data_IF_938775005427
#
_entry.id   IF_938775005427
#
_cell.length_a   1.000
_cell.length_b   1.000
_cell.length_c   1.000
_cell.angle_alpha   90.00
_cell.angle_beta   90.00
_cell.angle_gamma   90.00
#
_symmetry.space_group_name_H-M   'P 1'
#
loop_
_entity.id
_entity.type
_entity.pdbx_description
1 polymer ?
#
# COMPACT_ATOMS: atom_id res chain seq x y z
N UNK A 1 -0.60 25.99 -13.05
CA UNK A 1 -0.59 24.46 -12.50
C UNK A 1 -1.54 24.89 -10.92
N UNK A 2 -2.13 23.93 -10.50
CA UNK A 2 -2.87 23.63 -9.70
C UNK A 2 -2.06 23.54 -8.61
N UNK A 3 -2.53 24.45 -7.65
CA UNK A 3 -2.06 24.86 -6.15
C UNK A 3 -1.94 23.78 -5.42
N UNK A 4 -0.60 22.99 -5.34
CA UNK A 4 -0.60 21.85 -4.77
C UNK A 4 -0.74 22.20 -2.83
N UNK A 5 -1.27 21.52 -2.43
CA UNK A 5 -1.55 21.95 -0.88
C UNK A 5 -0.76 21.75 -0.08
N UNK A 6 -0.26 22.74 0.99
CA UNK A 6 0.97 22.32 1.81
C UNK A 6 1.36 21.29 2.44
N UNK A 7 -0.18 20.55 2.83
CA UNK A 7 0.26 18.92 3.63
C UNK A 7 0.18 18.39 2.62
N UNK A 8 0.54 18.18 1.38
CA UNK A 8 0.45 17.08 0.30
C UNK A 8 1.97 17.00 0.22
N UNK A 9 2.45 16.24 1.50
CA UNK A 9 4.32 16.10 1.80
C UNK A 9 4.25 14.27 0.60
N UNK A 10 5.06 14.44 -0.54
CA UNK A 10 4.65 13.32 -1.41
C UNK A 10 6.16 13.13 -2.13
N UNK A 11 7.44 13.96 -1.60
CA UNK A 11 8.44 13.74 -2.22
C UNK A 11 9.53 12.84 -1.34
N UNK A 12 11.06 12.55 -1.33
CA UNK A 12 11.42 11.55 -0.71
C UNK A 12 12.08 12.80 0.46
N UNK A 13 12.31 14.01 -0.17
CA UNK A 13 12.60 14.89 0.63
C UNK A 13 11.42 15.10 2.00
N UNK A 14 10.17 15.01 1.48
CA UNK A 14 9.23 15.72 2.15
C UNK A 14 9.30 14.02 3.26
N UNK A 15 9.62 12.62 2.78
CA UNK A 15 9.32 11.73 3.75
C UNK A 15 10.58 12.01 4.91
N UNK A 16 11.74 12.43 4.30
CA UNK A 16 12.89 12.67 5.38
C UNK A 16 12.85 13.90 6.35
N UNK A 17 11.75 14.64 5.87
CA UNK A 17 11.07 15.79 6.90
C UNK A 17 10.62 15.48 7.60
N UNK A 18 9.66 14.42 7.19
CA UNK A 18 8.68 13.74 8.18
C UNK A 18 9.61 12.43 9.26
N UNK A 19 10.50 12.61 8.48
CA UNK A 19 10.83 11.37 10.11
C UNK A 19 11.79 12.01 11.11
N UNK A 20 12.02 13.33 10.84
CA UNK A 20 12.74 14.50 11.35
C UNK A 20 11.43 14.57 12.93
N UNK A 21 10.55 14.29 12.76
CA UNK A 21 9.20 14.18 13.90
C UNK A 21 9.35 13.00 14.84
N UNK A 22 9.59 11.55 14.84
CA UNK A 22 9.94 10.61 15.26
C UNK A 22 10.14 10.89 16.47
N UNK A 23 9.59 10.68 17.71
CA UNK A 23 9.75 10.81 18.76
C UNK A 23 9.09 9.16 19.46
N UNK A 24 8.07 9.50 19.22
CA UNK A 24 7.19 7.90 19.49
C UNK A 24 7.09 6.93 19.00
N UNK A 25 7.42 7.07 17.62
CA UNK A 25 7.62 5.80 16.39
C UNK A 25 9.28 6.18 16.58
N UNK A 26 9.41 4.67 16.01
CA UNK A 26 10.69 4.63 15.66
C UNK A 26 11.51 3.92 14.00
N UNK A 27 12.68 3.93 13.49
CA UNK A 27 12.58 3.44 12.58
C UNK A 27 13.40 1.88 13.27
N UNK A 28 12.68 0.24 12.85
CA UNK A 28 13.36 -0.84 13.59
C UNK A 28 14.14 -1.60 12.39
N UNK A 29 13.65 -1.02 10.84
CA UNK A 29 14.35 -1.92 9.71
C UNK A 29 14.88 -1.01 8.82
N UNK A 30 15.93 -0.97 8.00
CA UNK A 30 16.44 -0.57 6.90
C UNK A 30 17.19 -1.42 5.78
N UNK A 31 17.16 -0.94 4.33
CA UNK A 31 17.21 -1.58 3.23
C UNK A 31 17.37 -0.75 2.62
N UNK A 32 18.42 -1.13 0.79
CA UNK A 32 18.12 -0.45 -0.04
C UNK A 32 17.60 -0.75 -0.79
N UNK A 33 17.18 -0.17 -2.14
CA UNK A 33 16.33 -0.17 -3.33
C UNK A 33 17.32 -0.05 -4.03
N UNK A 34 16.91 -0.61 -5.64
CA UNK A 34 17.81 -1.13 -6.57
C UNK A 34 18.75 -0.31 -7.19
N UNK A 35 17.95 1.05 -7.04
CA UNK A 35 18.79 2.36 -7.22
C UNK A 35 19.92 2.43 -5.94
N UNK A 36 19.69 2.06 -4.76
CA UNK A 36 20.49 2.69 -3.66
C UNK A 36 20.07 3.46 -2.52
N UNK A 37 18.66 3.99 -2.86
CA UNK A 37 18.15 4.83 -2.14
C UNK A 37 17.27 3.97 -1.02
N UNK A 38 17.34 4.62 -0.33
CA UNK A 38 16.89 4.07 1.70
C UNK A 38 15.04 3.40 1.58
N UNK A 39 15.59 2.72 2.59
CA UNK A 39 14.08 2.17 2.38
C UNK A 39 14.05 2.15 4.11
N UNK A 40 12.63 2.28 4.26
CA UNK A 40 12.93 2.50 5.69
C UNK A 40 11.52 2.08 6.42
N UNK A 41 11.67 1.18 7.75
CA UNK A 41 10.16 0.62 8.19
C UNK A 41 10.18 1.34 9.59
N UNK A 42 9.48 1.99 9.42
CA UNK A 42 8.75 2.84 11.28
C UNK A 42 7.65 2.14 11.88
N UNK A 43 8.31 1.39 13.48
CA UNK A 43 6.68 0.99 13.65
C UNK A 43 6.76 2.09 15.10
N UNK A 44 5.10 2.02 15.46
CA UNK A 44 4.41 2.57 16.42
C UNK A 44 4.29 1.22 17.60
N UNK A 45 4.31 1.30 18.66
CA UNK A 45 3.66 -0.08 20.10
C UNK A 45 5.18 -0.68 20.16
N UNK A 46 4.99 -1.73 20.24
CA UNK A 46 6.19 -2.22 20.46
C UNK A 46 6.01 -4.18 19.64
N UNK A 47 7.01 -4.54 19.34
CA UNK A 47 6.95 -5.83 18.65
C UNK A 47 6.26 -6.92 19.38
N UNK A 48 5.28 -7.60 18.95
CA UNK A 48 5.00 -8.92 19.64
C UNK A 48 5.77 -10.40 19.70
N UNK A 49 6.10 -10.97 20.66
CA UNK A 49 6.73 -11.97 20.43
C UNK A 49 6.05 -13.06 19.89
N UNK A 50 6.75 -13.43 18.80
CA UNK A 50 5.95 -14.76 17.90
C UNK A 50 6.91 -15.57 18.44
N UNK A 51 6.24 -16.72 19.10
CA UNK A 51 6.36 -18.35 18.91
C UNK A 51 6.29 -18.80 17.37
N UNK A 52 7.38 -19.46 17.34
CA UNK A 52 7.69 -20.06 15.79
C UNK A 52 7.81 -21.27 16.05
N UNK A 53 7.28 -22.55 15.54
CA UNK A 53 8.02 -23.64 15.59
C UNK A 53 7.90 -24.29 14.30
N UNK A 54 7.19 -23.97 13.08
CA UNK A 54 7.36 -24.60 12.19
C UNK A 54 6.76 -23.42 11.01
N UNK A 55 7.04 -23.27 9.72
CA UNK A 55 6.67 -22.47 8.85
C UNK A 55 5.39 -22.50 8.15
N UNK A 56 4.83 -21.71 7.84
CA UNK A 56 3.67 -21.74 7.44
C UNK A 56 2.75 -22.52 6.95
N UNK A 57 3.62 -23.38 5.74
CA UNK A 57 3.24 -24.55 5.01
C UNK A 57 2.82 -25.90 5.92
N UNK A 58 3.98 -26.11 6.67
CA UNK A 58 4.18 -27.11 7.54
C UNK A 58 3.07 -27.02 8.69
N UNK A 59 2.62 -25.87 9.02
CA UNK A 59 2.07 -25.11 10.24
C UNK A 59 0.13 -25.38 9.75
N UNK A 60 -0.18 -24.80 8.44
CA UNK A 60 -1.53 -24.76 7.84
C UNK A 60 -1.40 -26.76 7.35
N UNK A 61 -0.61 -27.74 6.96
CA UNK A 61 -0.34 -28.67 6.84
C UNK A 61 -1.16 -29.66 7.77
N UNK A 62 -0.42 -29.24 9.21
CA UNK A 62 -0.86 -29.79 10.90
C UNK A 62 -2.46 -29.05 11.09
N UNK A 63 -2.89 -28.43 10.21
CA UNK A 63 -4.08 -27.52 10.85
C UNK A 63 -4.02 -26.51 11.88
N UNK A 64 -2.63 -26.34 12.11
CA UNK A 64 -2.31 -25.30 13.48
C UNK A 64 -1.78 -24.17 12.91
N UNK A 65 -2.14 -23.16 12.61
CA UNK A 65 -1.55 -22.01 12.10
C UNK A 65 -0.67 -21.15 13.19
N UNK A 66 -1.16 -21.62 14.81
CA UNK A 66 -0.41 -20.87 15.36
C UNK A 66 1.61 -21.57 16.11
N UNK A 67 1.28 -22.66 15.33
CA UNK A 67 2.99 -22.98 14.93
C UNK A 67 3.62 -22.73 14.00
N UNK A 68 3.47 -20.98 13.30
CA UNK A 68 3.64 -20.14 12.56
C UNK A 68 3.87 -19.09 13.36
N UNK A 69 2.95 -18.77 13.89
CA UNK A 69 2.60 -17.37 14.65
C UNK A 69 1.74 -17.39 15.35
N UNK A 70 2.14 -17.69 16.68
CA UNK A 70 1.73 -17.76 18.00
C UNK A 70 1.15 -16.24 18.83
N UNK A 71 -0.14 -15.88 18.15
CA UNK A 71 -0.92 -15.20 18.57
C UNK A 71 -1.83 -14.66 19.84
N UNK A 72 -1.89 -15.76 20.48
CA UNK A 72 -2.95 -16.35 21.20
C UNK A 72 -2.48 -15.34 23.16
N UNK A 73 -1.89 -14.99 23.11
CA UNK A 73 -0.56 -14.24 24.51
C UNK A 73 -1.90 -13.10 24.73
N UNK A 74 -2.15 -12.61 26.05
CA UNK A 74 -2.60 -11.72 26.25
C UNK A 74 -2.29 -10.44 25.89
N UNK A 75 -0.58 -10.62 25.98
CA UNK A 75 -0.18 -9.44 25.36
C UNK A 75 0.37 -9.15 24.48
N UNK A 76 -0.63 -10.13 23.51
CA UNK A 76 -0.66 -10.03 22.27
C UNK A 76 -1.38 -8.51 21.83
N UNK A 77 -1.07 -7.90 20.57
CA UNK A 77 -1.38 -6.59 20.02
C UNK A 77 -1.37 -6.60 18.32
N UNK A 78 -2.60 -6.59 17.83
CA UNK A 78 -2.96 -6.40 16.76
C UNK A 78 -1.88 -5.29 16.06
N UNK A 79 -1.30 -5.67 14.73
CA UNK A 79 -0.43 -5.36 13.96
C UNK A 79 -0.61 -4.88 12.65
N UNK A 80 -1.33 -3.90 11.94
CA UNK A 80 -1.38 -3.38 10.71
C UNK A 80 0.11 -3.01 10.03
N UNK A 81 0.28 -3.08 8.83
CA UNK A 81 1.41 -3.01 7.85
C UNK A 81 0.82 -2.03 6.38
N UNK A 82 1.46 -0.58 7.12
CA UNK A 82 0.58 -0.29 6.06
C UNK A 82 2.48 0.64 4.76
N UNK A 83 2.06 0.56 3.55
CA UNK A 83 2.80 0.53 2.20
C UNK A 83 2.43 1.27 1.70
N UNK A 84 3.40 2.23 1.40
CA UNK A 84 3.17 3.47 0.07
C UNK A 84 4.20 3.34 -0.77
N UNK A 85 3.50 3.94 -1.82
CA UNK A 85 4.63 4.17 -3.36
C UNK A 85 5.13 2.45 -3.80
N UNK A 86 4.55 1.94 -4.08
CA UNK A 86 4.86 0.47 -4.57
C UNK A 86 5.06 0.71 -6.29
N UNK A 87 4.19 1.87 -6.61
CA UNK A 87 4.67 1.89 -7.63
C UNK A 87 5.22 4.06 -7.87
N UNK A 88 6.75 4.36 -8.32
CA UNK A 88 6.57 5.98 -7.48
C UNK A 88 5.94 6.79 -8.29
N UNK A 89 4.90 7.05 -9.28
CA UNK A 89 4.54 8.22 -9.63
C UNK A 89 2.54 7.87 -8.49
N UNK A 90 2.27 7.33 -7.99
CA UNK A 90 1.40 7.13 -6.59
C UNK A 90 1.60 7.88 -5.52
N UNK A 91 1.43 9.00 -5.97
CA UNK A 91 1.27 9.74 -4.47
C UNK A 91 1.10 9.86 -3.29
N UNK A 92 -0.17 9.36 -3.49
CA UNK A 92 -1.64 9.37 -2.85
C UNK A 92 -0.93 8.73 -1.41
N UNK A 93 -0.70 7.47 -1.64
CA UNK A 93 -0.34 6.59 -0.44
C UNK A 93 1.41 7.50 0.59
N UNK A 94 2.06 7.90 -0.08
CA UNK A 94 2.98 8.63 0.52
C UNK A 94 2.80 9.75 1.36
N UNK A 95 1.82 11.06 0.32
CA UNK A 95 1.05 12.00 1.05
C UNK A 95 0.25 11.18 2.71
N UNK A 96 -0.68 10.33 2.47
CA UNK A 96 -1.18 10.05 3.86
C UNK A 96 -0.73 9.17 4.63
N UNK A 97 0.31 8.45 4.36
CA UNK A 97 1.64 7.99 5.06
C UNK A 97 2.41 8.75 5.81
N UNK A 98 2.75 10.33 5.35
CA UNK A 98 3.38 11.27 6.19
C UNK A 98 2.76 12.15 7.23
N UNK A 99 1.26 12.82 6.52
CA UNK A 99 0.50 12.82 7.42
C UNK A 99 0.10 12.15 8.78
N UNK A 100 -0.21 10.74 8.53
CA UNK A 100 -0.16 9.36 9.66
C UNK A 100 0.81 9.96 10.54
N UNK A 101 2.07 9.72 9.63
CA UNK A 101 3.25 10.16 11.22
C UNK A 101 3.58 11.29 11.54
N UNK A 102 2.69 11.95 11.34
CA UNK A 102 2.89 14.04 11.70
C UNK A 102 2.13 13.63 12.70
N UNK A 103 0.45 13.08 12.45
CA UNK A 103 -0.54 13.02 13.46
C UNK A 103 -0.21 12.20 14.76
N UNK A 104 0.30 10.99 14.44
CA UNK A 104 1.13 10.35 15.49
C UNK A 104 1.82 10.75 16.58
N UNK A 105 2.91 11.32 16.34
CA UNK A 105 4.34 11.65 16.78
C UNK A 105 3.45 13.43 17.66
N UNK A 106 2.28 14.43 16.81
CA UNK A 106 2.08 15.25 17.24
C UNK A 106 0.98 15.86 17.67
N UNK A 107 -0.27 14.74 17.94
CA UNK A 107 -2.18 14.66 17.64
C UNK A 107 -2.31 15.60 16.61
N UNK A 108 -1.72 15.98 15.34
CA UNK A 108 -1.89 16.83 14.30
C UNK A 108 -1.39 16.68 13.14
N UNK A 109 -2.03 16.21 11.75
CA UNK A 109 -1.38 15.89 10.57
C UNK A 109 -0.90 17.38 10.00
N UNK A 110 -0.55 17.75 9.10
CA UNK A 110 0.24 18.43 7.85
C UNK A 110 -0.72 19.88 7.70
N UNK A 111 -1.86 19.19 7.64
CA UNK A 111 -2.92 20.31 7.55
C UNK A 111 -3.56 21.13 9.15
N UNK A 112 -3.06 20.66 9.97
CA UNK A 112 -3.02 20.90 11.56
C UNK A 112 -4.45 20.33 12.27
N UNK A 113 -4.93 19.22 11.48
CA UNK A 113 -6.50 18.61 11.81
C UNK A 113 -5.82 17.65 12.58
N UNK A 114 -6.94 17.49 14.24
CA UNK A 114 -6.39 16.41 14.52
C UNK A 114 -7.30 15.13 14.38
N UNK A 115 -7.34 13.96 14.71
CA UNK A 115 -8.13 12.95 14.80
C UNK A 115 -8.17 12.15 16.32
N UNK A 116 -9.03 11.86 16.83
CA UNK A 116 -8.97 11.44 18.10
C UNK A 116 -8.95 9.95 18.36
N UNK A 117 -9.30 9.67 16.88
CA UNK A 117 -9.40 7.80 17.01
C UNK A 117 -8.11 7.23 16.97
N UNK A 118 -7.26 8.16 15.96
CA UNK A 118 -5.95 8.04 15.40
C UNK A 118 -4.89 7.94 16.42
N UNK A 119 -5.36 9.19 17.35
CA UNK A 119 -4.21 9.88 17.73
C UNK A 119 -3.52 8.83 19.27
N UNK A 120 -4.41 8.27 19.96
CA UNK A 120 -4.31 7.02 20.64
C UNK A 120 -4.17 5.40 20.22
N UNK A 121 -4.32 5.26 18.98
CA UNK A 121 -4.36 3.85 18.23
C UNK A 121 -3.20 3.49 18.59
N UNK A 122 -2.24 3.67 19.16
CA UNK A 122 -0.80 2.97 19.28
C UNK A 122 -0.85 2.61 20.67
N UNK A 123 -1.66 2.82 21.51
CA UNK A 123 -2.04 2.20 22.61
C UNK A 123 -2.39 0.76 22.36
N UNK A 124 -3.48 0.49 21.58
CA UNK A 124 -4.37 -0.91 21.41
C UNK A 124 -3.80 -1.47 20.26
N UNK A 125 -3.26 -0.73 18.95
CA UNK A 125 -2.66 -1.07 17.76
C UNK A 125 -1.23 -1.05 17.63
N UNK A 126 -0.46 -1.87 16.99
CA UNK A 126 0.97 -1.42 16.69
C UNK A 126 0.91 -1.53 14.84
N UNK A 127 1.65 -0.08 14.71
CA UNK A 127 1.51 -0.09 12.98
C UNK A 127 3.18 0.23 12.87
N UNK A 128 3.04 -0.11 11.40
CA UNK A 128 4.37 -0.61 10.99
C UNK A 128 4.43 -0.12 9.38
N UNK A 129 4.98 0.94 9.44
CA UNK A 129 4.52 2.09 8.27
C UNK A 129 5.88 1.82 7.26
N UNK A 130 5.50 1.43 5.70
CA UNK A 130 6.93 1.72 4.68
C UNK A 130 6.33 2.87 4.05
N UNK A 131 7.01 4.03 3.93
CA UNK A 131 6.19 5.30 3.12
C UNK A 131 6.51 5.29 2.14
N UNK A 132 8.04 4.81 1.57
CA UNK A 132 7.83 4.49 0.17
C UNK A 132 8.74 3.37 0.06
N UNK A 133 7.91 2.40 -0.65
CA UNK A 133 8.18 0.71 -1.12
C UNK A 133 9.56 1.36 -2.79
N UNK A 134 8.80 2.24 -3.34
CA UNK A 134 9.70 2.39 -4.85
C UNK A 134 10.20 3.57 -5.09
N UNK A 135 11.45 4.10 -4.09
CA UNK A 135 12.08 5.35 -4.29
C UNK A 135 12.77 5.70 -5.06
N UNK A 136 13.23 4.42 -5.97
CA UNK A 136 13.81 4.57 -7.42
C UNK A 136 12.55 5.51 -8.20
N UNK A 137 11.67 5.44 -8.45
CA UNK A 137 10.41 5.32 -9.22
C UNK A 137 10.11 6.65 -8.98
N UNK A 138 9.75 6.92 -7.62
CA UNK A 138 9.45 8.29 -6.98
C UNK A 138 10.74 9.12 -7.47
N UNK A 139 12.08 9.10 -7.72
CA UNK A 139 12.81 9.76 -7.66
C UNK A 139 12.85 10.40 -9.38
N UNK A 140 12.01 9.84 -9.88
CA UNK A 140 12.25 10.08 -11.50
C UNK A 140 11.34 11.08 -11.65
N UNK A 141 10.15 11.31 -10.74
CA UNK A 141 8.97 12.58 -10.92
C UNK A 141 9.23 13.85 -10.39
N UNK A 142 9.78 14.91 -10.82
CA UNK A 142 10.27 15.83 -10.48
C UNK A 142 8.94 17.02 -10.32
N UNK A 143 7.69 16.29 -9.59
CA UNK A 143 6.92 17.53 -9.44
C UNK A 143 5.97 16.46 -8.63
N UNK A 144 4.60 17.06 -7.55
CA UNK A 144 4.51 16.22 -6.15
C UNK A 144 2.99 15.35 -6.40
N UNK A 145 2.34 15.34 -7.39
CA UNK A 145 0.84 15.21 -7.67
C UNK A 145 0.82 15.29 -9.26
N UNK A 146 -0.22 14.30 -9.11
CA UNK A 146 -1.20 13.91 -10.50
C UNK A 146 -2.19 14.97 -10.49
N UNK A 147 -2.74 15.44 -9.59
CA UNK A 147 -4.18 15.94 -9.77
C UNK A 147 -4.06 17.34 -10.57
N UNK A 148 -4.98 17.11 -11.68
CA UNK A 148 -4.86 18.27 -12.75
C UNK A 148 -3.89 17.93 -14.01
N UNK A 149 -3.19 16.82 -13.92
CA UNK A 149 -2.42 16.15 -14.82
C UNK A 149 -3.50 15.26 -16.08
N UNK A 150 -3.26 15.32 -16.88
CA UNK A 150 -3.92 14.33 -18.56
C UNK A 150 -3.71 12.91 -18.30
N UNK A 151 -4.63 12.18 -18.22
CA UNK A 151 -4.10 10.40 -18.19
C UNK A 151 -3.10 9.81 -19.39
N UNK A 152 -3.20 11.14 -20.23
CA UNK A 152 -1.42 10.50 -21.04
C UNK A 152 -0.15 11.03 -20.71
N UNK A 153 -0.36 12.23 -19.86
CA UNK A 153 0.93 12.95 -18.88
C UNK A 153 1.46 11.44 -17.55
N UNK A 154 0.13 11.01 -17.24
CA UNK A 154 0.29 9.99 -16.08
C UNK A 154 0.29 8.75 -17.04
N UNK A 155 0.01 8.50 -17.93
CA UNK A 155 1.07 7.13 -18.46
C UNK A 155 2.21 7.35 -19.09
N UNK A 156 2.61 8.44 -19.88
CA UNK A 156 3.98 8.77 -19.80
C UNK A 156 5.11 8.74 -18.92
N UNK A 157 5.15 9.71 -17.43
CA UNK A 157 5.68 9.46 -16.08
C UNK A 157 5.59 7.91 -15.25
N UNK A 158 4.44 7.23 -15.33
CA UNK A 158 3.72 6.07 -14.46
C UNK A 158 4.91 5.03 -15.75
N UNK A 159 4.54 4.66 -16.86
CA UNK A 159 4.45 3.62 -18.09
C UNK A 159 5.76 3.99 -18.39
N UNK A 160 6.21 5.13 -19.01
CA UNK A 160 7.62 5.34 -19.55
C UNK A 160 6.96 5.01 -20.68
N UNK A 161 8.31 4.99 -21.56
CA UNK A 161 8.24 5.01 -23.25
C UNK A 161 9.36 4.00 -23.90
N UNK A 162 8.62 3.53 -25.01
CA UNK A 162 9.51 2.19 -25.86
C UNK A 162 10.75 3.02 -26.60
N UNK A 163 11.89 2.47 -27.03
CA UNK A 163 12.93 3.19 -27.51
C UNK A 163 12.50 3.99 -28.75
N UNK A 164 11.69 3.38 -29.21
CA UNK A 164 11.01 3.95 -30.28
C UNK A 164 10.73 5.57 -30.56
N UNK A 165 10.22 6.19 -28.47
CA UNK A 165 9.46 7.36 -28.58
C UNK A 165 8.10 7.03 -27.99
N UNK A 166 7.60 5.77 -28.60
CA UNK A 166 5.99 5.46 -28.25
C UNK A 166 5.53 5.40 -26.96
N UNK A 167 4.57 5.43 -26.06
CA UNK A 167 4.07 5.20 -24.96
C UNK A 167 4.46 3.71 -24.62
N UNK A 168 4.85 3.34 -23.50
CA UNK A 168 4.55 1.94 -22.89
C UNK A 168 3.61 1.60 -22.86
N UNK A 169 2.68 2.13 -22.19
CA UNK A 169 1.22 2.20 -21.64
C UNK A 169 0.66 0.47 -21.15
N UNK A 170 -0.46 0.90 -20.31
CA UNK A 170 -0.93 -0.03 -19.13
C UNK A 170 -1.87 -1.06 -20.59
N UNK A 171 -2.15 -2.21 -20.35
CA UNK A 171 -1.02 -3.03 -19.93
C UNK A 171 0.19 -3.91 -20.68
N UNK A 172 0.79 -2.88 -22.03
CA UNK A 172 1.63 -3.44 -22.49
C UNK A 172 2.54 -3.40 -22.32
N UNK A 173 3.41 -2.36 -20.93
CA UNK A 173 4.18 -2.45 -20.62
C UNK A 173 4.64 -3.56 -19.29
N UNK A 174 3.45 -4.76 -19.39
CA UNK A 174 4.08 -5.89 -18.37
C UNK A 174 4.14 -7.18 -19.74
N UNK A 175 4.32 -6.71 -20.99
CA UNK A 175 5.03 -7.62 -21.46
C UNK A 175 6.41 -7.76 -21.72
N UNK A 176 7.52 -7.10 -21.00
CA UNK A 176 8.73 -7.01 -20.87
C UNK A 176 9.08 -6.84 -19.39
N UNK A 177 10.11 -7.94 -18.91
CA UNK A 177 9.83 -7.67 -17.69
C UNK A 177 11.57 -8.52 -16.76
N UNK A 178 12.68 -7.79 -16.56
CA UNK A 178 12.52 -6.26 -15.75
C UNK A 178 12.38 -6.10 -17.63
N UNK A 179 11.93 -4.16 -17.62
CA UNK A 179 11.79 -3.44 -19.13
C UNK A 179 12.83 -2.66 -19.50
N UNK A 180 13.67 -2.56 -18.60
CA UNK A 180 14.96 -1.45 -18.29
C UNK A 180 15.70 -1.20 -19.89
N UNK A 181 15.68 -2.11 -20.28
CA UNK A 181 16.78 -2.18 -21.31
C UNK A 181 15.73 -2.03 -23.09
N UNK A 182 14.45 -1.87 -22.41
CA UNK A 182 13.21 -1.69 -23.90
C UNK A 182 12.96 -0.38 -23.90
N UNK A 183 13.11 0.42 -22.85
CA UNK A 183 12.40 1.66 -22.70
C UNK A 183 13.54 3.00 -23.15
N UNK A 184 13.61 4.11 -23.26
CA UNK A 184 14.15 4.60 -23.09
C UNK A 184 13.76 6.03 -22.39
N UNK A 185 12.85 6.11 -21.85
CA UNK A 185 11.95 6.90 -20.76
C UNK A 185 11.72 5.57 -19.69
N UNK A 186 12.29 5.71 -18.68
CA UNK A 186 11.54 4.28 -17.93
C UNK A 186 10.71 4.71 -16.80
N UNK A 187 9.66 4.40 -16.85
CA UNK A 187 8.57 5.19 -15.83
C UNK A 187 8.69 4.97 -14.44
N UNK A 188 8.21 5.54 -13.89
CA UNK A 188 7.99 5.50 -12.32
C UNK A 188 7.43 4.30 -11.30
N UNK A 189 6.74 3.21 -12.62
CA UNK A 189 6.22 1.85 -12.60
C UNK A 189 7.08 1.18 -11.52
N UNK A 190 8.53 1.66 -12.39
CA UNK A 190 9.76 0.22 -12.29
C UNK A 190 10.40 0.86 -11.16
N UNK A 191 11.26 0.10 -10.50
CA UNK A 191 12.07 0.45 -10.13
C UNK A 191 13.79 0.86 -10.77
N UNK A 192 14.87 0.61 -10.41
CA UNK A 192 16.03 1.38 -11.27
C UNK A 192 16.69 0.14 -11.99
N UNK A 193 16.57 -1.10 -11.59
CA UNK A 193 16.39 -2.46 -12.85
C UNK A 193 15.07 -2.68 -13.70
N UNK A 194 14.38 -1.79 -13.64
CA UNK A 194 13.07 -2.10 -14.00
C UNK A 194 12.49 -2.81 -13.93
N UNK A 195 12.61 -3.28 -12.86
CA UNK A 195 11.51 -4.37 -12.13
C UNK A 195 10.21 -3.36 -11.39
N UNK A 196 9.08 -3.85 -11.82
CA UNK A 196 7.75 -3.42 -11.25
C UNK A 196 7.38 -4.53 -10.37
N UNK A 197 7.22 -3.78 -9.01
CA UNK A 197 7.66 -4.93 -7.57
C UNK A 197 6.03 -5.50 -7.60
N UNK A 198 5.05 -4.90 -8.11
CA UNK A 198 3.67 -5.96 -8.09
C UNK A 198 3.68 -7.05 -8.84
N UNK A 199 4.96 -7.29 -10.17
CA UNK A 199 5.06 -8.46 -11.32
C UNK A 199 6.15 -8.92 -10.49
N UNK A 200 7.04 -9.23 -9.52
CA UNK A 200 7.88 -9.42 -9.35
C UNK A 200 8.34 -11.18 -9.49
N UNK A 201 9.29 -11.56 -9.16
CA UNK A 201 10.00 -13.08 -9.36
C UNK A 201 9.52 -13.41 -8.00
N UNK A 202 8.50 -14.30 -7.33
CA UNK A 202 7.81 -13.69 -5.81
C UNK A 202 8.26 -15.70 -5.71
N UNK A 203 8.44 -16.33 -6.58
CA UNK A 203 9.15 -17.75 -6.69
C UNK A 203 10.65 -17.60 -6.68
N UNK A 204 11.31 -16.92 -7.19
CA UNK A 204 12.39 -16.80 -7.46
C UNK A 204 13.17 -15.78 -6.15
N UNK A 205 14.38 -14.98 -7.22
CA UNK A 205 14.77 -14.09 -6.58
C UNK A 205 14.04 -13.08 -6.96
N UNK A 206 13.74 -12.21 -5.54
CA UNK A 206 13.12 -11.16 -6.13
C UNK A 206 13.85 -9.79 -5.82
N UNK A 207 13.70 -8.47 -6.16
CA UNK A 207 14.31 -7.17 -6.35
C UNK A 207 14.20 -6.78 -4.40
N UNK A 208 15.38 -6.14 -4.44
CA UNK A 208 16.03 -5.73 -2.91
C UNK A 208 14.54 -4.79 -2.45
N UNK A 209 13.73 -4.22 -3.13
CA UNK A 209 12.78 -3.96 -2.27
C UNK A 209 11.48 -4.81 -1.93
N UNK A 210 11.24 -5.57 -2.62
CA UNK A 210 10.46 -6.56 -2.58
C UNK A 210 11.16 -7.62 -1.10
N UNK A 211 12.46 -8.37 -1.34
CA UNK A 211 13.16 -8.76 -0.46
C UNK A 211 12.92 -8.46 0.79
N UNK A 212 12.93 -6.75 1.05
CA UNK A 212 12.96 -5.91 2.28
C UNK A 212 11.38 -6.16 2.86
N UNK A 213 10.04 -6.00 2.24
CA UNK A 213 8.67 -6.07 2.22
C UNK A 213 8.35 -7.81 2.79
N UNK A 214 8.99 -8.89 2.22
CA UNK A 214 8.79 -9.75 2.41
C UNK A 214 9.73 -10.17 4.01
N UNK A 215 10.77 -10.09 4.54
CA UNK A 215 11.42 -9.84 5.58
C UNK A 215 10.66 -9.01 6.71
N UNK A 216 9.88 -8.11 6.56
CA UNK A 216 8.99 -7.22 7.05
C UNK A 216 8.21 -7.91 7.71
N UNK A 217 7.45 -8.78 6.42
CA UNK A 217 6.37 -9.56 6.94
C UNK A 217 6.26 -10.28 7.38
N UNK A 218 7.46 -11.53 7.10
CA UNK A 218 8.03 -12.75 7.87
C UNK A 218 8.21 -12.27 9.17
N UNK A 219 9.46 -11.08 9.74
CA UNK A 219 9.81 -10.80 10.81
C UNK A 219 8.13 -10.48 11.90
N UNK A 220 7.40 -9.64 11.31
CA UNK A 220 6.24 -9.28 11.61
C UNK A 220 4.95 -9.91 12.15
N UNK A 221 4.60 -10.59 11.25
CA UNK A 221 3.27 -11.48 10.78
C UNK A 221 2.38 -10.58 10.97
N UNK A 222 1.94 -9.23 10.18
CA UNK A 222 0.80 -7.85 10.41
C UNK A 222 -0.07 -9.01 10.19
N UNK A 223 -1.65 -8.47 11.06
CA UNK A 223 -2.67 -9.14 11.36
C UNK A 223 -3.83 -8.43 10.05
N UNK A 224 -3.08 -7.50 9.25
CA UNK A 224 -3.71 -6.98 8.27
C UNK A 224 -2.50 -6.33 7.29
N UNK A 225 -1.99 -6.03 6.01
CA UNK A 225 -1.73 -5.32 5.36
C UNK A 225 -2.54 -4.57 4.28
N UNK A 226 -1.78 -3.25 4.11
CA UNK A 226 -2.64 -2.55 3.14
C UNK A 226 -1.60 -2.25 2.23
N UNK A 227 -1.48 -2.11 0.76
CA UNK A 227 -0.54 -1.66 -0.05
C UNK A 227 -1.16 -0.47 -0.70
N UNK A 228 -0.76 0.66 -0.78
CA UNK A 228 -1.58 1.97 -1.32
C UNK A 228 -0.89 2.42 -2.73
N UNK A 229 -1.69 2.37 -3.51
CA UNK A 229 -1.89 2.36 -5.26
C UNK A 229 -2.56 3.94 -5.28
N UNK A 230 -2.28 4.20 -6.38
CA UNK A 230 -3.47 4.94 -7.27
C UNK A 230 -3.43 4.80 -8.37
N UNK A 231 -4.99 4.67 -9.01
CA UNK A 231 -5.70 4.30 -10.13
C UNK A 231 -5.98 5.44 -11.09
N UNK A 232 -5.55 5.87 -12.18
CA UNK A 232 -6.49 7.10 -12.48
C UNK A 232 -7.31 7.52 -12.01
N UNK A 233 -8.48 7.87 -12.68
CA UNK A 233 -9.65 8.31 -11.82
C UNK A 233 -10.60 7.61 -11.60
N UNK A 234 -9.99 6.24 -11.49
CA UNK A 234 -10.89 5.18 -11.13
C UNK A 234 -11.64 5.62 -9.66
N UNK A 235 -13.08 5.45 -9.00
CA UNK A 235 -12.93 5.46 -7.41
C UNK A 235 -12.63 4.61 -6.64
N UNK A 236 -12.03 5.19 -5.67
CA UNK A 236 -11.53 4.20 -4.84
C UNK A 236 -12.08 3.22 -4.28
N UNK A 237 -11.25 2.12 -3.86
CA UNK A 237 -11.48 0.59 -4.23
C UNK A 237 -10.33 -0.31 -3.38
N UNK A 238 -10.43 -1.46 -3.08
CA UNK A 238 -10.23 -2.51 -2.40
C UNK A 238 -9.62 -3.64 -3.10
N UNK A 239 -9.10 -4.15 -3.81
CA UNK A 239 -8.47 -5.36 -4.55
C UNK A 239 -8.07 -6.43 -3.45
N UNK A 240 -8.70 -7.37 -3.40
CA UNK A 240 -8.05 -8.57 -2.54
C UNK A 240 -7.48 -9.69 -3.03
N UNK A 241 -6.69 -10.39 -2.43
CA UNK A 241 -5.74 -11.30 -2.90
C UNK A 241 -6.90 -12.61 -3.55
N UNK A 242 -5.53 -12.45 -4.85
CA UNK A 242 -6.25 -13.90 -5.88
C UNK A 242 -6.20 -15.00 -5.19
N UNK A 243 -6.63 -15.98 -5.43
CA UNK A 243 -6.58 -17.74 -4.93
C UNK A 243 -6.59 -18.00 -3.19
N UNK A 244 -7.50 -16.30 -2.64
CA UNK A 244 -7.71 -16.81 -1.10
C UNK A 244 -8.91 -17.32 -0.90
N UNK A 245 -9.31 -18.38 0.30
CA UNK A 245 -10.64 -18.96 0.77
C UNK A 245 -11.43 -17.45 1.14
N UNK A 246 -12.74 -18.27 0.41
CA UNK A 246 -13.67 -17.36 0.88
C UNK A 246 -14.14 -16.65 1.89
N UNK A 247 -13.59 -17.22 3.13
CA UNK A 247 -13.70 -17.01 4.73
C UNK A 247 -12.76 -15.16 3.92
N UNK A 248 -11.60 -15.32 3.78
CA UNK A 248 -11.04 -14.08 3.55
C UNK A 248 -11.41 -13.39 2.84
N UNK A 249 -12.05 -13.50 2.03
CA UNK A 249 -12.82 -12.93 1.13
C UNK A 249 -13.83 -12.18 1.19
N UNK A 250 -14.92 -12.82 2.57
CA UNK A 250 -15.91 -12.32 3.00
C UNK A 250 -15.28 -11.42 4.63
N UNK A 251 -14.16 -11.57 5.07
CA UNK A 251 -13.58 -10.93 5.83
C UNK A 251 -13.15 -9.19 5.45
N UNK A 252 -12.47 -9.13 4.26
CA UNK A 252 -11.61 -8.13 3.74
C UNK A 252 -13.44 -7.73 2.86
N UNK A 253 -14.16 -8.40 3.10
CA UNK A 253 -16.06 -7.67 2.32
C UNK A 253 -16.40 -6.66 3.43
N UNK A 254 -16.23 -7.25 4.48
CA UNK A 254 -16.74 -6.61 6.13
C UNK A 254 -15.80 -5.23 5.84
N UNK A 255 -14.54 -5.42 5.95
CA UNK A 255 -14.00 -4.24 5.66
C UNK A 255 -14.27 -3.01 4.66
N UNK A 256 -14.35 -3.60 3.84
CA UNK A 256 -14.52 -3.10 1.97
C UNK A 256 -16.42 -2.12 2.37
N UNK A 257 -17.09 -2.72 3.14
CA UNK A 257 -18.75 -2.36 3.55
C UNK A 257 -18.39 -0.84 4.57
N UNK A 258 -17.16 -1.21 5.21
CA UNK A 258 -17.02 0.00 6.25
C UNK A 258 -16.66 0.98 5.80
N UNK A 259 -15.92 1.06 5.06
CA UNK A 259 -15.07 1.56 4.24
C UNK A 259 -16.47 2.41 2.93
N UNK A 260 -16.88 1.95 2.57
CA UNK A 260 -17.91 2.51 1.40
C UNK A 260 -18.97 2.76 2.11
N UNK A 261 -19.88 2.46 3.22
CA UNK A 261 -20.59 3.27 4.78
C UNK A 261 -19.93 4.76 4.68
N UNK A 262 -18.53 5.00 5.11
CA UNK A 262 -18.20 6.01 5.32
C UNK A 262 -17.48 6.51 4.65
N UNK A 263 -17.46 6.20 3.76
CA UNK A 263 -17.23 7.41 2.35
C UNK A 263 -18.75 7.98 1.75
N UNK A 264 -19.64 6.84 1.35
CA UNK A 264 -20.81 7.58 1.39
C UNK A 264 -21.09 8.80 2.44
N UNK A 265 -21.32 8.60 3.35
CA UNK A 265 -21.39 9.47 4.34
C UNK A 265 -20.54 10.73 4.09
N UNK A 266 -19.78 11.23 3.50
CA UNK A 266 -18.46 12.14 2.99
C UNK A 266 -18.45 12.23 2.26
N UNK A 267 -18.93 11.81 0.91
CA UNK A 267 -19.51 12.18 -0.25
C UNK A 267 -17.99 12.01 -1.04
N UNK A 268 -16.87 10.74 -0.37
CA UNK A 268 -16.24 10.27 -1.25
C UNK A 268 -16.46 9.30 -2.64
N UNK A 269 -15.76 9.39 -3.43
CA UNK A 269 -16.32 8.27 -3.88
C UNK A 269 -15.64 7.05 -3.93
N UNK A 270 -16.45 5.84 -3.83
CA UNK A 270 -16.26 4.78 -3.55
C UNK A 270 -16.76 3.46 -4.21
N UNK A 271 -16.12 2.96 -4.56
CA UNK A 271 -16.83 1.54 -5.64
C UNK A 271 -15.80 0.24 -4.90
N UNK A 272 -17.17 -0.97 -4.30
CA UNK A 272 -17.03 -2.21 -3.52
C UNK A 272 -16.55 -3.05 -5.08
N UNK A 273 -15.22 -3.67 -4.91
CA UNK A 273 -15.10 -4.68 -5.94
C UNK A 273 -15.90 -6.08 -5.42
N UNK A 274 -16.72 -6.55 -6.13
CA UNK A 274 -17.63 -7.68 -6.09
C UNK A 274 -16.40 -9.20 -5.43
N UNK A 275 -17.05 -10.01 -5.06
CA UNK A 275 -16.47 -11.05 -4.81
C UNK A 275 -15.96 -11.98 -6.70
N UNK A 276 -14.37 -11.50 -6.65
CA UNK A 276 -13.67 -12.00 -8.13
C UNK A 276 -14.39 -13.43 -8.27
N UNK A 277 -15.09 -13.57 -9.38
CA UNK A 277 -15.86 -15.02 -9.75
C UNK A 277 -14.38 -15.50 -11.06
N UNK A 278 -13.79 -14.04 -11.44
CA UNK A 278 -12.86 -14.55 -12.78
C UNK A 278 -11.70 -15.50 -12.81
N UNK A 279 -11.57 -15.66 -11.22
CA UNK A 279 -10.26 -16.52 -10.95
C UNK A 279 -10.86 -17.91 -11.07
N UNK A 280 -12.19 -18.46 -10.98
CA UNK A 280 -12.47 -19.93 -11.35
C UNK A 280 -12.92 -20.31 -12.64
N UNK A 281 -12.65 -19.34 -13.67
CA UNK A 281 -12.66 -19.12 -14.90
C UNK A 281 -11.40 -19.45 -15.99
N UNK A 282 -10.34 -18.30 -15.17
CA UNK A 282 -9.09 -17.74 -15.57
C UNK A 282 -7.63 -18.17 -14.68
N UNK A 283 -7.86 -19.01 -14.88
CA UNK A 283 -6.64 -20.05 -13.85
C UNK A 283 -5.30 -20.36 -14.85
N UNK A 284 -3.90 -20.13 -14.93
CA UNK A 284 -3.62 -19.26 -13.87
C UNK A 284 -4.17 -17.97 -14.17
N UNK A 285 -4.72 -17.13 -13.48
CA UNK A 285 -4.55 -15.65 -13.19
C UNK A 285 -3.29 -14.79 -12.81
N UNK A 286 -3.25 -13.64 -13.13
CA UNK A 286 -2.73 -13.20 -12.42
C UNK A 286 -2.29 -12.91 -10.64
N UNK A 287 -0.76 -13.79 -10.77
CA UNK A 287 -0.80 -13.55 -9.24
C UNK A 287 0.69 -12.37 -9.05
N UNK A 288 -0.06 -11.41 -8.12
CA UNK A 288 0.38 -10.19 -8.11
C UNK A 288 1.39 -9.81 -6.32
N UNK A 289 1.90 -8.84 -6.33
CA UNK A 289 2.29 -8.85 -4.98
C UNK A 289 1.43 -9.19 -3.79
N UNK A 290 -0.28 -8.09 -3.93
CA UNK A 290 -1.15 -8.71 -2.99
C UNK A 290 -1.24 -10.34 -2.85
N UNK A 291 -1.46 -10.86 -3.55
CA UNK A 291 -1.45 -12.62 -3.48
C UNK A 291 -0.46 -13.60 -2.92
N UNK A 292 1.04 -12.55 -3.06
CA UNK A 292 2.57 -13.54 -3.30
C UNK A 292 2.39 -13.16 -1.44
N UNK A 293 2.28 -11.91 -0.69
CA UNK A 293 2.39 -11.79 0.58
C UNK A 293 1.30 -12.62 1.09
N UNK A 294 -0.25 -12.31 0.68
CA UNK A 294 -1.30 -13.24 1.48
C UNK A 294 -0.68 -14.57 1.66
N UNK A 295 -0.53 -15.34 0.63
CA UNK A 295 0.23 -16.74 0.48
C UNK A 295 1.35 -16.92 1.02
N UNK A 296 2.42 -15.78 1.73
CA UNK A 296 3.53 -16.32 2.33
C UNK A 296 3.32 -16.04 4.01
N UNK A 297 2.82 -14.77 4.23
CA UNK A 297 2.08 -15.09 6.03
C UNK A 297 0.93 -15.46 5.92
N UNK A 298 -0.08 -16.12 5.53
CA UNK A 298 -1.40 -16.29 5.51
C UNK A 298 -2.11 -15.30 6.45
N UNK A 299 -1.70 -14.43 6.16
CA UNK A 299 -2.69 -13.16 6.50
C UNK A 299 -3.38 -12.18 5.65
N UNK A 300 -4.82 -11.42 6.16
CA UNK A 300 -4.99 -10.72 4.84
C UNK A 300 -4.43 -9.45 4.50
N UNK A 301 -4.38 -9.02 3.24
CA UNK A 301 -3.41 -8.66 2.53
C UNK A 301 -4.43 -7.54 1.23
N UNK A 302 -4.05 -6.48 1.42
CA UNK A 302 -5.20 -5.97 0.13
C UNK A 302 -4.42 -4.65 -0.55
N UNK A 303 -4.96 -4.77 -1.71
CA UNK A 303 -4.10 -3.73 -2.63
C UNK A 303 -5.71 -2.12 -2.40
N UNK A 304 -5.14 -0.93 -1.80
CA UNK A 304 -5.97 0.08 -1.75
C UNK A 304 -5.86 1.04 -3.12
N UNK A 305 -6.74 0.99 -3.74
CA UNK A 305 -6.64 1.87 -4.98
C UNK A 305 -6.83 3.43 -5.05
N UNK A 306 -6.34 4.64 -4.82
CA UNK A 306 -6.95 5.39 -5.00
C UNK A 306 -6.96 6.50 -6.18
N UNK A 307 -7.88 7.42 -6.32
CA UNK A 307 -8.39 8.30 -7.21
C UNK A 307 -6.97 9.19 -7.36
N UNK A 308 -6.24 9.57 -8.66
CA UNK A 308 -4.85 10.26 -8.65
C UNK A 308 -5.57 12.04 -9.02
N UNK A 309 -6.71 12.27 -9.50
CA UNK A 309 -7.40 13.67 -9.54
C UNK A 309 -7.11 14.27 -11.12
N UNK A 310 -6.92 13.05 -11.75
CA UNK A 310 -6.52 13.54 -13.11
C UNK A 310 -7.47 14.39 -13.61
N UNK A 311 -7.31 15.35 -14.83
CA UNK A 311 -8.08 15.87 -15.59
C UNK A 311 -9.23 14.99 -15.99
N UNK A 312 -10.61 15.24 -16.55
CA UNK A 312 -11.78 14.38 -16.75
C UNK A 312 -11.21 13.83 -18.46
N UNK A 313 -11.25 12.75 -18.46
CA UNK A 313 -10.55 11.99 -19.57
C UNK A 313 -12.11 11.18 -20.33
N UNK A 314 -12.98 10.65 -19.64
CA UNK A 314 -14.26 9.87 -19.63
C UNK A 314 -15.65 10.09 -18.46
N UNK A 315 -16.34 9.77 -19.08
CA UNK A 315 -17.78 10.27 -18.47
C UNK A 315 -17.87 9.64 -17.18
N UNK A 316 -16.83 8.71 -16.54
CA UNK A 316 -17.27 8.11 -15.67
C UNK A 316 -15.55 8.02 -15.14
N UNK A 317 -15.05 8.76 -15.44
CA UNK A 317 -13.47 9.01 -15.05
C UNK A 317 -13.50 10.65 -14.32
N UNK A 318 -13.87 10.95 -13.38
CA UNK A 318 -13.96 11.80 -12.95
C UNK A 318 -12.54 12.09 -11.77
N UNK A 319 -12.16 13.39 -11.78
CA UNK A 319 -10.95 13.58 -10.81
C UNK A 319 -11.83 13.99 -9.50
N UNK A 320 -11.21 13.44 -8.23
CA UNK A 320 -10.97 13.88 -7.23
C UNK A 320 -9.92 15.47 -6.62
N UNK A 321 -10.43 15.89 -5.44
CA UNK A 321 -9.62 16.78 -5.09
C UNK A 321 -8.26 16.41 -4.07
N UNK A 322 -7.26 16.95 -3.75
CA UNK A 322 -6.20 16.69 -2.77
C UNK A 322 -7.30 16.58 -1.34
N UNK A 323 -8.52 16.90 -1.43
CA UNK A 323 -8.95 16.80 0.01
C UNK A 323 -9.55 15.63 -0.15
N UNK A 324 -10.22 15.22 -0.98
CA UNK A 324 -11.29 13.98 -1.15
C UNK A 324 -10.19 12.74 -1.39
N UNK A 325 -8.67 12.55 -1.81
CA UNK A 325 -8.26 12.11 -2.04
C UNK A 325 -7.96 11.46 -0.12
N UNK A 326 -6.91 12.53 0.37
CA UNK A 326 -6.16 12.21 1.38
C UNK A 326 -7.53 11.93 2.62
N UNK A 327 -8.89 12.60 2.40
CA UNK A 327 -9.76 12.33 3.16
C UNK A 327 -10.10 10.52 2.86
N UNK A 328 -10.18 10.39 1.82
CA UNK A 328 -10.26 8.46 1.33
C UNK A 328 -9.38 7.72 2.26
N UNK A 329 -8.18 8.22 1.95
CA UNK A 329 -6.74 7.57 3.12
C UNK A 329 -6.84 7.95 3.97
N UNK A 330 -7.37 8.59 4.90
CA UNK A 330 -7.91 8.86 6.12
C UNK A 330 -9.07 7.56 6.81
N UNK A 331 -9.92 7.53 5.77
CA UNK A 331 -11.22 6.64 6.62
C UNK A 331 -10.56 5.32 6.12
N UNK A 332 -10.04 5.06 5.08
CA UNK A 332 -9.45 3.53 5.23
C UNK A 332 -8.65 3.07 6.35
N UNK A 333 -7.39 4.04 6.76
CA UNK A 333 -6.70 3.55 8.11
C UNK A 333 -8.02 3.76 9.33
N UNK A 334 -8.66 4.68 9.69
CA UNK A 334 -9.12 4.36 10.84
C UNK A 334 -10.35 3.10 10.98
N UNK A 335 -10.75 2.64 9.58
CA UNK A 335 -11.64 1.56 9.79
C UNK A 335 -11.45 0.00 9.13
N UNK A 336 -9.69 0.02 8.83
CA UNK A 336 -8.67 -1.33 8.58
C UNK A 336 -8.71 -1.43 10.27
N UNK A 337 -8.07 -0.15 11.00
CA UNK A 337 -7.53 -0.76 12.30
C UNK A 337 -9.11 -0.74 13.33
N UNK A 338 -10.03 0.01 13.35
CA UNK A 338 -11.26 -0.18 13.63
C UNK A 338 -11.71 -2.30 13.27
N UNK A 339 -11.68 -2.35 11.92
CA UNK A 339 -11.49 -3.81 11.67
C UNK A 339 -10.95 -4.93 12.11
N UNK A 340 -9.23 -4.66 12.57
CA UNK A 340 -8.54 -5.66 13.40
C UNK A 340 -8.89 -5.89 14.82
N UNK A 341 -9.30 -4.67 15.30
CA UNK A 341 -9.40 -4.24 16.45
C UNK A 341 -10.66 -5.58 17.06
N UNK A 342 -11.81 -5.39 16.76
CA UNK A 342 -13.09 -5.99 16.48
C UNK A 342 -12.95 -7.38 16.30
N UNK A 343 -11.76 -7.87 15.77
CA UNK A 343 -11.32 -9.52 15.10
C UNK A 343 -10.94 -10.42 16.81
N UNK A 344 -9.99 -9.65 17.61
CA UNK A 344 -9.19 -9.69 19.09
C UNK A 344 -10.69 -9.50 19.98
N UNK A 345 -12.22 -9.25 19.87
CA UNK A 345 -12.86 -9.67 20.99
C UNK A 345 -13.52 -10.50 20.57
N UNK A 346 -13.14 -11.40 19.50
CA UNK A 346 -14.17 -12.42 18.69
C UNK A 346 -13.56 -14.30 19.05
N UNK A 347 -12.94 -14.01 19.50
CA UNK A 347 -11.81 -15.84 20.21
C UNK A 347 -12.58 -15.96 21.68
#
# INVERSE_FOLDING_TARGET
>A
MSNVPSYWKSDLDDIEETLKYLKKGRIVSRSKSAGGRELSLIMYGEKNELRRTANLSSALGAGDKACYADKSRDSYRPTILLVGCIHGGEFEGVVALNNLIKLLETGTDFKGEGNEFLKDVVQRVNILIIPCLNPDGRARIGFPSMVGKTFEEMRYYNQGTWKDGTLCGYPECKKIHPIKDSCDFLGAYFNDDGVNLMHDDFFGKKSSENEFLFSVVDEYVPDFTILLHGGDNTPNLIFKPTYSPMRVKEDIAELDDAIKSRCDAESIRYYITGMDRGEENETPGSFILTSALYHYCGEPVVTFESNQGLVEWAEHKKPMSHDEIYRGHIILFEEAIKHIEKKEGKI
#
